data_IF_575588440619
#
_entry.id   IF_575588440619
#
_cell.length_a   1.000
_cell.length_b   1.000
_cell.length_c   1.000
_cell.angle_alpha   90.00
_cell.angle_beta   90.00
_cell.angle_gamma   90.00
#
_symmetry.space_group_name_H-M   'P 1'
#
loop_
_entity.id
_entity.type
_entity.pdbx_description
1 polymer ?
#
# COMPACT_ATOMS: atom_id res chain seq x y z
N UNK A 1 -0.29 -6.95 20.10
CA UNK A 1 0.81 -6.26 21.03
C UNK A 1 2.01 -7.25 20.28
N UNK A 2 2.12 -8.42 20.24
CA UNK A 2 3.00 -8.88 19.89
C UNK A 2 3.92 -9.29 18.61
N UNK A 3 3.04 -9.32 17.67
CA UNK A 3 3.29 -9.34 16.08
C UNK A 3 3.75 -7.87 15.45
N UNK A 4 3.09 -6.98 16.05
CA UNK A 4 3.95 -5.52 16.11
C UNK A 4 4.99 -5.22 16.16
N UNK A 5 5.76 -5.40 17.28
CA UNK A 5 6.97 -5.86 17.64
C UNK A 5 7.81 -6.38 17.23
N UNK A 6 7.77 -7.78 17.44
CA UNK A 6 8.59 -8.44 16.54
C UNK A 6 8.56 -7.93 14.70
N UNK A 7 7.66 -7.56 14.37
CA UNK A 7 7.87 -6.97 13.10
C UNK A 7 8.46 -5.61 12.61
N UNK A 8 8.80 -5.16 13.67
CA UNK A 8 9.57 -3.68 13.96
C UNK A 8 11.14 -3.91 14.24
N UNK A 9 11.40 -5.01 15.26
CA UNK A 9 12.88 -5.65 15.11
C UNK A 9 12.92 -6.15 13.67
N UNK A 10 12.52 -6.78 13.25
CA UNK A 10 12.67 -7.62 11.95
C UNK A 10 13.29 -6.74 10.93
N UNK A 11 12.40 -5.63 10.60
CA UNK A 11 12.25 -4.09 10.04
C UNK A 11 13.64 -3.88 10.28
N UNK A 12 13.94 -3.50 11.46
CA UNK A 12 15.29 -2.51 11.91
C UNK A 12 16.43 -3.23 11.75
N UNK A 13 16.57 -4.67 12.12
CA UNK A 13 17.62 -5.57 11.78
C UNK A 13 17.86 -5.81 10.44
N UNK A 14 17.21 -6.20 9.75
CA UNK A 14 17.22 -6.77 8.33
C UNK A 14 17.22 -5.47 7.04
N UNK A 15 16.28 -4.82 6.80
CA UNK A 15 15.91 -3.78 6.34
C UNK A 15 16.20 -2.70 6.44
N UNK A 16 17.19 -2.44 7.80
CA UNK A 16 17.51 -0.93 8.14
C UNK A 16 16.62 0.04 8.59
N UNK A 17 14.87 -0.77 8.38
CA UNK A 17 13.73 0.19 8.09
C UNK A 17 12.93 0.11 9.70
N UNK A 18 12.33 1.74 10.13
CA UNK A 18 11.46 1.69 11.05
C UNK A 18 10.36 1.89 10.40
N UNK A 19 9.16 1.06 10.97
CA UNK A 19 7.68 0.07 10.50
C UNK A 19 6.97 1.23 11.02
N UNK A 20 7.24 2.27 11.99
CA UNK A 20 6.07 2.91 12.25
C UNK A 20 5.55 3.42 11.32
N UNK A 21 6.06 4.33 10.84
CA UNK A 21 5.22 4.86 9.12
C UNK A 21 4.11 3.89 8.94
N UNK A 22 4.78 2.82 8.43
CA UNK A 22 3.60 1.91 8.12
C UNK A 22 2.71 1.94 9.22
N UNK A 23 2.71 1.43 10.33
CA UNK A 23 1.64 1.01 11.28
C UNK A 23 0.59 2.33 11.50
N UNK A 24 1.33 3.62 11.50
CA UNK A 24 0.40 5.39 11.41
C UNK A 24 -0.04 5.47 10.00
N UNK A 25 0.21 4.76 9.12
CA UNK A 25 -0.54 5.07 7.88
C UNK A 25 -1.35 3.76 8.33
N UNK A 26 -1.80 2.83 8.80
CA UNK A 26 -2.79 1.74 8.60
C UNK A 26 -4.17 2.79 9.37
N UNK A 27 -3.68 3.45 10.58
CA UNK A 27 -4.58 3.97 11.61
C UNK A 27 -5.27 5.00 10.86
N UNK A 28 -5.16 5.77 9.68
CA UNK A 28 -5.85 6.22 8.48
C UNK A 28 -6.98 5.61 7.84
N UNK A 29 -6.79 4.27 8.43
CA UNK A 29 -8.57 3.68 8.05
C UNK A 29 -9.64 3.69 8.60
N UNK A 30 -9.21 3.79 10.17
CA UNK A 30 -10.26 5.24 11.20
C UNK A 30 -10.94 6.36 10.72
N UNK A 31 -10.24 6.97 10.02
CA UNK A 31 -10.45 8.85 9.69
C UNK A 31 -12.12 7.99 8.28
N UNK A 32 -11.91 6.90 7.77
CA UNK A 32 -12.94 7.04 6.92
C UNK A 32 -13.97 7.05 6.89
N UNK A 33 -15.35 7.82 6.93
CA UNK A 33 -16.30 7.73 7.40
C UNK A 33 -16.97 6.30 7.04
N UNK A 34 -18.36 6.63 7.90
CA UNK A 34 -19.31 5.61 7.19
C UNK A 34 -19.99 5.53 6.04
N UNK A 35 -19.08 4.54 4.67
CA UNK A 35 -20.19 4.69 3.89
C UNK A 35 -18.77 4.28 2.54
N UNK A 36 -17.80 5.27 3.20
CA UNK A 36 -16.76 5.72 2.64
C UNK A 36 -15.72 4.07 1.91
N UNK A 37 -15.22 4.76 0.77
CA UNK A 37 -14.48 3.67 0.45
C UNK A 37 -13.17 3.23 0.47
N UNK A 38 -12.54 2.49 0.73
CA UNK A 38 -11.05 2.27 0.72
C UNK A 38 -10.74 1.00 0.09
N UNK A 39 -9.69 1.23 -0.80
CA UNK A 39 -9.00 0.48 -1.66
C UNK A 39 -7.74 0.19 -0.83
N UNK A 40 -7.26 -1.41 -1.03
CA UNK A 40 -5.93 -2.27 -0.51
C UNK A 40 -5.63 -2.46 -1.88
N UNK A 41 -4.15 -2.30 -2.39
CA UNK A 41 -3.93 -2.62 -3.62
C UNK A 41 -2.55 -2.74 -3.80
N UNK A 42 -1.52 -3.76 -3.59
CA UNK A 42 -1.86 -5.15 -3.62
C UNK A 42 -2.39 -5.49 -2.10
N UNK A 43 -3.36 -6.34 -1.51
CA UNK A 43 -3.97 -6.22 0.07
C UNK A 43 -2.81 -7.72 0.64
N UNK A 44 -2.09 -8.31 -0.60
CA UNK A 44 -1.43 -9.76 0.17
C UNK A 44 -2.02 -10.43 0.90
N UNK A 45 -1.43 -10.94 1.88
CA UNK A 45 -2.13 -11.88 2.94
C UNK A 45 -3.18 -11.26 3.72
N UNK A 46 -3.48 -9.22 3.72
CA UNK A 46 -4.96 -8.57 4.42
C UNK A 46 -3.77 -8.27 6.10
N UNK A 47 -2.69 -7.91 5.80
CA UNK A 47 -1.87 -7.22 6.39
C UNK A 47 -3.00 -6.19 7.10
N UNK A 48 -3.10 -5.31 6.13
CA UNK A 48 -3.77 -3.53 6.66
C UNK A 48 -5.58 -4.18 7.36
N UNK A 49 -5.75 -5.35 7.11
CA UNK A 49 -7.04 -5.93 7.73
C UNK A 49 -6.99 -5.44 9.06
N UNK A 50 -5.58 -5.70 9.70
CA UNK A 50 -5.95 -5.48 11.29
C UNK A 50 -6.20 -4.24 11.95
N UNK A 51 -6.30 -3.47 11.12
CA UNK A 51 -6.81 -2.07 11.58
C UNK A 51 -8.04 -1.64 11.39
N UNK A 52 -8.91 -2.46 11.03
CA UNK A 52 -10.32 -2.26 10.89
C UNK A 52 -11.18 -3.13 11.92
N UNK A 53 -12.35 -2.41 12.62
CA UNK A 53 -13.23 -3.32 13.14
C UNK A 53 -14.16 -3.75 12.40
N UNK A 54 -14.81 -4.99 13.19
CA UNK A 54 -15.91 -5.52 12.41
C UNK A 54 -17.23 -4.52 12.26
N UNK A 55 -17.38 -2.85 13.44
CA UNK A 55 -18.43 -2.26 13.30
C UNK A 55 -17.94 -0.98 11.93
N UNK A 56 -16.75 -1.10 11.54
CA UNK A 56 -16.29 -0.10 10.96
C UNK A 56 -17.07 -0.06 9.17
N UNK A 57 -17.89 1.01 9.14
CA UNK A 57 -19.62 1.05 8.41
C UNK A 57 -18.70 1.19 6.29
N UNK A 58 -17.53 1.60 6.43
CA UNK A 58 -16.68 2.07 5.22
C UNK A 58 -16.93 0.98 4.30
N UNK A 59 -16.79 0.24 3.14
CA UNK A 59 -16.73 -0.79 1.94
C UNK A 59 -15.36 -0.43 1.63
N UNK A 60 -14.97 -1.88 2.02
CA UNK A 60 -13.23 -1.79 1.67
C UNK A 60 -12.84 -3.19 0.30
N UNK A 61 -12.63 -2.34 -0.36
CA UNK A 61 -11.96 -3.45 -1.93
C UNK A 61 -10.29 -3.74 -1.51
N UNK A 62 -10.55 -5.03 -1.52
CA UNK A 62 -8.58 -5.64 -1.09
C UNK A 62 -8.32 -6.09 -2.63
N UNK A 63 -7.65 -5.82 -3.40
CA UNK A 63 -6.91 -6.47 -4.82
C UNK A 63 -5.63 -6.79 -4.58
N UNK A 64 -5.65 -7.99 -5.00
CA UNK A 64 -4.23 -8.45 -5.56
C UNK A 64 -4.06 -9.83 -6.82
N UNK A 65 -3.06 -9.80 -7.10
CA UNK A 65 -2.80 -10.45 -8.84
C UNK A 65 -2.48 -12.05 -8.26
N UNK A 66 -1.97 -12.10 -7.04
CA UNK A 66 -2.27 -13.42 -6.35
C UNK A 66 -3.13 -13.98 -5.89
N UNK A 67 -3.79 -15.15 -6.19
CA UNK A 67 -4.62 -16.65 -5.58
C UNK A 67 -4.39 -16.86 -4.74
N UNK A 68 -2.89 -16.86 -4.22
CA UNK A 68 -2.48 -17.70 -3.03
C UNK A 68 -2.50 -16.36 -2.20
N UNK A 69 -2.29 -15.45 -2.62
CA UNK A 69 -2.27 -14.28 -1.29
C UNK A 69 -3.85 -13.69 -1.08
N UNK A 70 -4.11 -13.92 -1.61
CA UNK A 70 -6.17 -13.81 -1.48
C UNK A 70 -6.46 -14.67 -0.85
N UNK A 71 -5.98 -16.25 -0.88
CA UNK A 71 -6.65 -17.42 -0.10
C UNK A 71 -6.56 -16.85 1.11
N UNK A 72 -4.52 -16.80 1.64
CA UNK A 72 -4.57 -15.85 3.05
C UNK A 72 -5.55 -14.76 3.23
N UNK A 73 -5.71 -13.88 2.98
CA UNK A 73 -6.34 -12.83 3.36
C UNK A 73 -7.79 -12.88 2.98
N UNK A 74 -8.71 -13.92 2.82
CA UNK A 74 -10.06 -14.64 2.74
C UNK A 74 -9.85 -15.44 3.98
N UNK A 75 -8.71 -15.93 4.54
CA UNK A 75 -8.47 -16.42 5.84
C UNK A 75 -8.42 -15.69 7.04
N UNK A 76 -7.63 -14.44 6.80
CA UNK A 76 -7.57 -13.34 7.85
C UNK A 76 -8.59 -12.81 8.03
N UNK A 77 -9.66 -12.10 6.79
CA UNK A 77 -10.66 -11.83 6.91
C UNK A 77 -11.78 -13.02 8.27
N UNK A 78 -11.69 -13.86 7.53
CA UNK A 78 -12.91 -14.73 8.11
C UNK A 78 -12.41 -14.66 9.50
N UNK A 79 -11.13 -14.97 10.10
CA UNK A 79 -10.93 -14.97 11.44
C UNK A 79 -11.22 -13.98 12.40
N UNK A 80 -10.98 -12.19 11.59
CA UNK A 80 -11.26 -11.62 12.12
C UNK A 80 -12.86 -11.03 11.78
N UNK A 81 -13.73 -11.88 11.33
CA UNK A 81 -14.81 -11.16 11.41
C UNK A 81 -15.38 -9.89 10.24
N UNK A 82 -14.74 -9.95 9.14
CA UNK A 82 -14.96 -8.54 8.77
C UNK A 82 -15.36 -8.81 7.74
N UNK A 83 -17.07 -8.57 7.63
CA UNK A 83 -17.77 -8.92 6.20
C UNK A 83 -17.89 -7.99 5.32
N UNK A 84 -17.67 -7.01 5.52
CA UNK A 84 -17.02 -5.47 4.64
C UNK A 84 -16.08 -5.46 3.88
N UNK A 85 -15.04 -6.08 3.71
CA UNK A 85 -14.16 -6.47 2.94
C UNK A 85 -14.31 -7.13 1.53
N UNK A 86 -14.58 -6.84 0.58
CA UNK A 86 -14.81 -7.42 -0.69
C UNK A 86 -13.15 -7.75 -1.08
N UNK A 87 -12.86 -9.04 -1.97
CA UNK A 87 -11.48 -9.28 -2.66
C UNK A 87 -11.68 -10.22 -3.58
N UNK A 88 -10.88 -9.44 -4.39
CA UNK A 88 -10.82 -9.12 -5.91
C UNK A 88 -9.14 -9.77 -6.54
N UNK A 89 -9.45 -10.57 -7.02
CA UNK A 89 -8.37 -11.09 -8.16
C UNK A 89 -8.21 -10.21 -9.34
N UNK A 90 -6.48 -9.39 -9.16
CA UNK A 90 -7.11 -7.90 -10.20
C UNK A 90 -5.87 -7.51 -10.14
N UNK A 91 -5.45 -6.49 -11.43
CA UNK A 91 -4.52 -6.37 -11.73
C UNK A 91 -4.62 -4.51 -10.87
N UNK A 92 -3.35 -4.08 -10.38
CA UNK A 92 -3.59 -2.91 -9.71
C UNK A 92 -3.68 -1.49 -10.98
N UNK A 93 -3.26 -2.40 -11.80
CA UNK A 93 -3.46 -0.86 -13.08
C UNK A 93 -4.78 -0.63 -13.56
N UNK A 94 -6.02 -1.35 -13.30
CA UNK A 94 -6.88 -1.45 -13.49
C UNK A 94 -8.36 -1.98 -12.58
N UNK A 95 -8.58 -1.34 -11.33
CA UNK A 95 -8.93 -1.34 -10.45
C UNK A 95 -9.95 -1.01 -10.67
N UNK A 96 -11.53 -2.00 -10.50
CA UNK A 96 -12.77 -2.21 -11.02
C UNK A 96 -13.99 -1.55 -9.72
N UNK A 97 -13.55 -0.16 -9.79
CA UNK A 97 -14.10 1.28 -8.83
C UNK A 97 -14.32 1.88 -10.19
N UNK A 98 -15.23 3.09 -9.37
CA UNK A 98 -15.49 4.21 -10.48
C UNK A 98 -14.46 5.07 -10.23
N UNK A 99 -14.16 6.33 -11.27
CA UNK A 99 -13.35 7.26 -10.93
C UNK A 99 -13.81 8.19 -9.94
N UNK A 100 -12.86 8.60 -9.41
CA UNK A 100 -12.89 9.90 -8.14
C UNK A 100 -13.70 9.41 -7.00
N UNK A 101 -13.69 8.03 -6.61
CA UNK A 101 -14.96 7.80 -5.56
C UNK A 101 -13.94 6.69 -4.60
N UNK A 102 -12.93 6.95 -4.30
CA UNK A 102 -12.02 6.39 -2.99
C UNK A 102 -11.47 7.20 -1.85
N UNK A 103 -11.93 7.14 -0.94
CA UNK A 103 -11.30 7.72 0.29
C UNK A 103 -9.80 7.44 0.43
N UNK A 104 -9.51 6.53 0.75
CA UNK A 104 -8.13 5.78 1.30
C UNK A 104 -7.93 5.03 0.38
N UNK A 105 -6.66 4.94 -1.05
CA UNK A 105 -5.85 4.24 -1.39
C UNK A 105 -5.03 3.70 -0.63
N UNK A 106 -4.74 2.37 0.14
CA UNK A 106 -3.07 1.48 0.31
C UNK A 106 -2.76 1.32 -0.52
N UNK A 107 -1.62 1.59 -0.59
CA UNK A 107 -0.42 0.41 -1.86
C UNK A 107 0.54 0.19 -1.03
N UNK A 108 0.59 -0.91 -0.10
CA UNK A 108 1.52 -1.05 1.10
C UNK A 108 2.66 -2.32 0.68
N UNK A 109 4.01 -2.10 0.47
CA UNK A 109 4.97 -2.85 -0.10
C UNK A 109 4.50 -3.68 -1.47
N UNK A 110 3.26 -3.12 -2.65
CA UNK A 110 3.82 -3.38 -4.11
C UNK A 110 4.37 -2.98 -5.29
N UNK A 111 4.46 -1.41 -5.24
CA UNK A 111 4.85 -0.77 -5.89
C UNK A 111 6.57 -1.33 -6.83
N UNK A 112 7.25 -1.63 -5.60
CA UNK A 112 8.48 -2.52 -6.56
C UNK A 112 8.33 -3.94 -6.59
N UNK A 113 7.52 -4.68 -6.53
CA UNK A 113 6.55 -5.80 -7.31
C UNK A 113 6.16 -5.75 -8.78
N UNK A 114 5.46 -4.49 -8.93
CA UNK A 114 4.66 -4.46 -9.94
C UNK A 114 5.44 -4.24 -11.28
N UNK A 115 5.17 -4.80 -12.68
CA UNK A 115 5.72 -4.58 -13.88
C UNK A 115 5.76 -3.08 -14.38
N UNK A 116 5.40 -2.00 -14.34
CA UNK A 116 4.31 -0.70 -14.30
C UNK A 116 4.51 -0.08 -12.83
N UNK A 117 5.15 0.05 -12.18
CA UNK A 117 4.20 0.82 -11.26
C UNK A 117 4.20 2.28 -11.38
N UNK A 118 4.56 3.12 -12.26
CA UNK A 118 3.93 4.49 -12.77
C UNK A 118 2.81 4.34 -13.17
N UNK A 119 1.74 3.01 -13.70
CA UNK A 119 0.58 2.74 -14.52
C UNK A 119 -0.39 2.60 -13.08
N UNK A 120 0.17 2.35 -12.19
CA UNK A 120 -0.48 1.68 -10.45
C UNK A 120 -0.83 2.74 -9.89
N UNK A 121 0.28 3.66 -10.26
CA UNK A 121 0.08 5.31 -9.14
C UNK A 121 -0.89 5.80 -9.78
N UNK A 122 -0.94 6.19 -11.45
CA UNK A 122 -2.10 6.63 -12.05
C UNK A 122 -3.48 6.26 -12.12
N UNK A 123 -3.71 4.80 -11.40
CA UNK A 123 -4.88 3.72 -11.46
C UNK A 123 -5.02 4.79 -10.17
N UNK A 124 -4.39 4.67 -9.36
CA UNK A 124 -4.65 5.23 -7.88
C UNK A 124 -5.01 6.54 -7.87
N UNK A 125 -4.46 7.19 -8.75
CA UNK A 125 -4.65 8.97 -8.59
C UNK A 125 -6.33 8.62 -9.43
N UNK A 126 -6.59 7.89 -10.36
CA UNK A 126 -7.90 7.80 -11.28
C UNK A 126 -8.88 7.75 -9.76
N UNK A 127 -9.05 6.33 -9.23
CA UNK A 127 -9.93 6.10 -8.28
C UNK A 127 -9.89 7.35 -7.30
N UNK A 128 -9.18 7.86 -7.03
CA UNK A 128 -9.00 8.68 -5.32
C UNK A 128 -10.09 9.71 -6.02
N UNK A 129 -11.42 10.17 -4.80
CA UNK A 129 -11.98 11.62 -5.38
C UNK A 129 -11.00 12.91 -4.35
N UNK A 130 -11.61 13.81 -4.67
CA UNK A 130 -11.10 15.10 -4.36
C UNK A 130 -11.07 15.01 -2.98
N UNK A 131 -10.09 15.79 -2.05
CA UNK A 131 -9.83 15.33 -1.30
C UNK A 131 -9.51 14.04 -0.29
N UNK A 132 -9.87 12.52 -1.11
CA UNK A 132 -9.09 11.79 -1.12
C UNK A 132 -7.31 11.40 -0.72
N UNK A 133 -6.98 10.48 0.00
CA UNK A 133 -5.44 9.90 -0.12
C UNK A 133 -4.92 8.72 -0.43
N UNK A 134 -3.78 8.76 -0.35
CA UNK A 134 -3.53 7.37 -1.17
C UNK A 134 -2.11 7.43 0.02
N UNK A 135 -2.06 6.27 0.70
CA UNK A 135 -0.61 5.95 1.73
C UNK A 135 -0.03 4.62 1.28
N UNK A 136 0.96 5.05 1.05
CA UNK A 136 1.70 3.75 0.47
C UNK A 136 3.07 3.57 1.47
N UNK A 137 3.99 2.36 0.76
CA UNK A 137 5.28 1.88 1.21
C UNK A 137 5.70 1.12 -0.25
N UNK A 138 6.64 1.18 -0.31
CA UNK A 138 7.71 0.25 -1.64
C UNK A 138 8.87 0.11 -1.11
N UNK A 139 9.47 -1.20 -1.43
CA UNK A 139 11.06 -1.06 -0.73
C UNK A 139 11.84 -0.22 -2.16
N UNK A 140 12.88 0.38 -1.56
CA UNK A 140 13.72 1.57 -2.59
C UNK A 140 15.02 0.92 -3.16
N UNK A 141 15.23 1.15 -4.74
CA UNK A 141 17.09 1.12 -4.68
C UNK A 141 17.62 2.43 -4.32
N UNK A 142 18.80 2.80 -3.94
CA UNK A 142 19.38 3.77 -3.29
C UNK A 142 20.79 3.29 -3.38
N UNK A 143 21.87 4.26 -2.80
CA UNK A 143 22.99 3.89 -2.89
C UNK A 143 23.87 3.47 -1.49
N UNK A 144 23.15 3.07 -0.62
CA UNK A 144 23.10 2.62 0.70
C UNK A 144 23.33 0.91 0.47
N UNK A 145 24.42 0.31 1.05
CA UNK A 145 25.17 -0.87 1.16
C UNK A 145 23.94 -1.78 1.28
N UNK A 146 22.87 -1.86 2.32
CA UNK A 146 21.76 -2.75 2.20
C UNK A 146 21.48 -2.52 1.09
N UNK A 147 20.80 -1.85 0.81
CA UNK A 147 19.70 -1.70 -0.47
C UNK A 147 20.48 -2.09 -1.81
N UNK A 148 21.74 -1.50 -1.70
CA UNK A 148 22.22 -2.44 -3.09
C UNK A 148 22.53 -4.07 -2.82
N UNK A 149 22.41 -4.92 -1.90
CA UNK A 149 22.72 -6.29 -1.26
C UNK A 149 21.32 -6.67 -1.57
N UNK A 150 20.20 -6.17 -0.89
CA UNK A 150 18.71 -6.65 -0.22
C UNK A 150 17.97 -6.37 -1.98
N UNK A 151 18.34 -5.27 -2.63
CA UNK A 151 17.18 -4.68 -3.46
C UNK A 151 17.56 -5.03 -4.72
N UNK A 152 17.25 -6.25 -5.29
CA UNK A 152 18.16 -7.06 -7.10
C UNK A 152 16.93 -7.18 -7.36
N UNK A 153 16.62 -5.97 -9.04
CA UNK A 153 15.73 -5.42 -9.29
C UNK A 153 15.79 -7.31 -10.68
N UNK A 154 14.23 -7.98 -10.89
CA UNK A 154 14.11 -9.17 -11.31
C UNK A 154 14.17 -10.22 -10.58
N UNK A 155 14.90 -10.43 -9.08
CA UNK A 155 14.72 -11.73 -8.37
C UNK A 155 14.05 -11.39 -7.15
N UNK A 156 13.86 -12.66 -6.55
CA UNK A 156 12.67 -12.94 -5.63
C UNK A 156 11.45 -12.19 -5.52
N UNK A 157 10.94 -11.70 -6.50
CA UNK A 157 9.73 -11.11 -6.82
C UNK A 157 9.82 -9.53 -6.88
N UNK A 158 10.74 -9.19 -7.14
CA UNK A 158 10.92 -7.64 -7.30
C UNK A 158 10.84 -7.71 -8.90
N UNK A 159 9.59 -6.08 -9.08
CA UNK A 159 9.92 -5.62 -10.31
C UNK A 159 10.96 -4.86 -10.63
N UNK A 160 10.73 -3.95 -11.48
CA UNK A 160 11.94 -3.07 -12.14
C UNK A 160 12.13 -2.28 -10.76
N UNK A 161 11.21 -1.91 -9.70
CA UNK A 161 11.38 -1.30 -8.90
C UNK A 161 11.65 0.24 -9.28
N UNK A 162 11.70 1.12 -8.07
CA UNK A 162 12.13 2.42 -8.44
C UNK A 162 12.76 2.96 -7.31
N UNK A 163 13.72 4.38 -7.15
CA UNK A 163 14.24 5.21 -6.35
C UNK A 163 13.47 6.09 -5.49
N UNK A 164 13.65 6.73 -4.70
CA UNK A 164 12.87 7.85 -4.07
C UNK A 164 12.49 9.21 -4.91
N UNK A 165 13.57 9.51 -6.00
CA UNK A 165 13.11 10.08 -7.24
C UNK A 165 12.10 9.48 -8.30
N UNK A 166 12.27 8.52 -8.42
CA UNK A 166 10.94 7.87 -9.41
C UNK A 166 9.54 8.22 -8.84
N UNK A 167 9.69 7.46 -7.54
CA UNK A 167 8.21 7.91 -6.68
C UNK A 167 8.06 8.73 -6.74
N UNK A 168 8.33 10.57 -6.29
CA UNK A 168 8.17 11.49 -6.50
C UNK A 168 8.00 12.04 -7.95
N UNK A 169 8.42 11.66 -9.21
CA UNK A 169 8.20 12.01 -10.43
C UNK A 169 7.18 11.09 -10.80
N UNK A 170 6.73 9.98 -10.56
CA UNK A 170 5.13 8.92 -10.70
C UNK A 170 4.29 9.77 -9.76
N UNK A 171 4.68 10.54 -8.91
CA UNK A 171 2.99 11.10 -8.14
C UNK A 171 3.12 12.48 -8.82
N UNK A 172 3.99 12.86 -9.12
CA UNK A 172 3.63 14.45 -9.74
C UNK A 172 2.88 14.15 -11.67
N UNK A 173 3.49 13.03 -12.01
CA UNK A 173 3.16 12.90 -12.94
C UNK A 173 1.81 12.69 -13.18
N UNK A 174 1.26 11.71 -12.17
CA UNK A 174 -0.03 11.33 -11.82
C UNK A 174 -0.89 12.58 -11.52
N UNK A 175 -0.82 13.60 -10.98
CA UNK A 175 -1.35 15.23 -10.42
C UNK A 175 -1.51 14.47 -8.98
N UNK A 176 -0.88 14.08 -7.93
CA UNK A 176 -0.51 13.50 -6.69
C UNK A 176 0.22 14.57 -6.05
N UNK A 177 -0.53 15.33 -4.97
CA UNK A 177 0.66 16.31 -4.44
C UNK A 177 0.94 15.22 -3.10
N UNK A 178 2.59 15.10 -2.98
CA UNK A 178 2.88 14.63 -2.37
C UNK A 178 3.31 15.00 -0.71
N UNK A 179 2.04 14.52 -0.03
CA UNK A 179 2.11 14.93 1.64
C UNK A 179 3.33 14.59 2.35
N UNK A 180 3.73 13.61 2.28
CA UNK A 180 4.84 12.88 2.90
C UNK A 180 5.49 12.06 1.94
N UNK A 181 6.76 12.16 1.96
CA UNK A 181 7.99 11.08 1.43
C UNK A 181 8.99 10.73 2.39
N UNK A 182 9.10 9.62 2.96
CA UNK A 182 9.84 9.41 3.92
C UNK A 182 11.15 8.35 2.85
N UNK A 183 11.75 8.16 3.89
CA UNK A 183 13.05 7.19 3.43
C UNK A 183 13.53 6.78 4.62
N UNK A 184 13.27 5.20 5.19
CA UNK A 184 13.84 4.36 5.86
C UNK A 184 14.40 3.00 5.58
N UNK A 185 15.86 3.21 6.18
CA UNK A 185 16.75 1.71 5.17
C UNK A 185 16.45 1.42 4.28
N UNK A 186 15.65 0.46 3.76
CA UNK A 186 15.52 -0.23 2.30
C UNK A 186 13.86 0.52 1.62
N UNK A 187 13.17 1.28 2.99
CA UNK A 187 11.46 1.11 2.67
C UNK A 187 11.60 2.74 2.41
N UNK A 188 11.34 3.63 1.33
CA UNK A 188 9.89 4.43 1.16
C UNK A 188 8.88 4.83 1.63
N UNK A 189 8.20 5.36 2.46
CA UNK A 189 6.82 5.52 3.13
C UNK A 189 6.34 7.21 2.26
N UNK A 190 4.88 6.94 1.74
CA UNK A 190 4.67 8.05 1.28
C UNK A 190 3.09 8.21 1.58
N UNK A 191 2.39 9.49 1.48
CA UNK A 191 1.41 10.36 1.40
C UNK A 191 1.22 11.01 0.19
N UNK A 192 -0.17 10.81 -0.21
CA UNK A 192 0.21 11.88 -1.47
C UNK A 192 -2.01 12.38 -1.23
N UNK A 193 -2.49 13.25 -2.06
CA UNK A 193 -3.81 13.81 -2.22
C UNK A 193 -3.55 14.56 -3.66
N UNK A 194 -5.20 14.05 -4.44
CA UNK A 194 -5.15 14.72 -5.72
C UNK A 194 -5.25 16.28 -5.70
N UNK A 195 -3.90 16.61 -6.49
CA UNK A 195 -3.98 18.00 -6.55
C UNK A 195 -5.27 18.76 -7.20
N UNK A 196 -5.61 19.95 -6.92
CA UNK A 196 -6.55 20.88 -6.78
C UNK A 196 -7.14 21.00 -8.17
#
# INVERSE_FOLDING_TARGET
MGHEALSRVIGRVIWGADLRPFYESLRRIADVPSGGLIVDAPCGAGVAFGALSPEHRARYVALDLSEGMLARARATRARRGLTQIELILGDATAIPVETGSVDLFLSHFGLHCFPDPEAAIREAARCLRPGGRLEGSMIVRGPHRRQRLLVQPGRGGFGPGGTVADLRRWLNEANLEADRVEESGCFAYFSATPSA
#
